data_IF_787446450121
#
_entry.id   IF_787446450121
#
_cell.length_a   1.000
_cell.length_b   1.000
_cell.length_c   1.000
_cell.angle_alpha   90.00
_cell.angle_beta   90.00
_cell.angle_gamma   90.00
#
_symmetry.space_group_name_H-M   'P 1'
#
loop_
_entity.id
_entity.type
_entity.pdbx_description
1 polymer ?
#
# COMPACT_ATOMS: atom_id res chain seq x y z
N UNK A 1 8.25 -19.36 45.61
CA UNK A 1 9.13 -18.36 44.48
C UNK A 1 9.00 -17.44 44.16
N UNK A 2 10.27 -16.82 43.97
CA UNK A 2 10.28 -15.56 43.72
C UNK A 2 11.23 -15.14 42.13
N UNK A 3 10.16 -15.25 41.36
CA UNK A 3 11.33 -15.00 39.79
C UNK A 3 12.21 -13.55 39.75
N UNK A 4 13.22 -13.43 39.89
CA UNK A 4 14.35 -11.99 39.64
C UNK A 4 13.79 -11.05 38.85
N UNK A 5 13.37 -10.14 38.75
CA UNK A 5 13.10 -9.12 37.61
C UNK A 5 14.21 -8.76 36.90
N UNK A 6 14.00 -9.00 35.38
CA UNK A 6 15.28 -8.67 34.52
C UNK A 6 15.60 -6.98 34.20
N UNK A 7 16.42 -6.55 34.63
CA UNK A 7 16.34 -4.87 34.26
C UNK A 7 16.30 -4.23 32.83
N UNK A 8 15.83 -3.64 32.83
CA UNK A 8 14.74 -2.49 31.95
C UNK A 8 15.60 -2.60 30.33
N UNK A 9 16.01 -2.68 29.61
CA UNK A 9 16.72 -2.95 28.13
C UNK A 9 16.54 -0.91 28.19
N UNK A 10 17.70 -0.87 28.05
CA UNK A 10 17.15 0.80 27.19
C UNK A 10 17.73 1.12 25.85
N UNK A 11 16.34 1.53 24.94
CA UNK A 11 16.64 1.66 23.57
C UNK A 11 17.95 2.49 22.88
N UNK A 12 18.34 1.96 22.29
CA UNK A 12 19.87 2.88 21.36
C UNK A 12 19.66 4.22 20.71
N UNK A 13 17.81 4.54 21.12
CA UNK A 13 17.69 5.47 19.92
C UNK A 13 17.48 7.20 20.86
N UNK A 14 17.73 6.90 21.97
CA UNK A 14 18.03 7.34 23.53
C UNK A 14 19.10 8.22 23.88
N UNK A 15 19.85 7.80 23.08
CA UNK A 15 21.66 7.95 23.52
C UNK A 15 21.81 9.57 23.13
N UNK A 16 22.60 9.99 23.83
CA UNK A 16 22.31 11.57 23.70
C UNK A 16 23.71 12.10 22.64
N UNK A 17 24.48 10.89 22.68
CA UNK A 17 25.85 10.88 21.34
C UNK A 17 24.79 11.15 19.88
N UNK A 18 23.54 10.07 20.14
CA UNK A 18 22.90 9.78 18.56
C UNK A 18 21.91 11.16 18.15
N UNK A 19 21.39 11.89 19.45
CA UNK A 19 20.88 13.14 19.61
C UNK A 19 21.68 14.57 18.73
N UNK A 20 22.86 14.33 19.41
CA UNK A 20 23.73 15.40 19.04
C UNK A 20 24.56 15.14 17.55
N UNK A 21 24.42 13.89 16.94
CA UNK A 21 24.98 14.03 15.51
C UNK A 21 23.80 13.99 14.65
N UNK A 22 22.45 13.95 14.85
CA UNK A 22 21.35 14.22 13.94
C UNK A 22 21.27 15.75 14.23
N UNK A 23 21.70 16.95 15.20
CA UNK A 23 21.75 18.27 15.65
C UNK A 23 22.92 18.61 14.72
N UNK A 24 24.36 18.10 14.79
CA UNK A 24 24.67 18.34 13.85
C UNK A 24 24.54 18.26 12.34
N UNK A 25 23.92 17.38 11.97
CA UNK A 25 23.86 16.93 10.38
C UNK A 25 23.32 17.58 9.88
N UNK A 26 22.16 17.89 10.83
CA UNK A 26 21.10 18.81 9.89
C UNK A 26 21.39 20.41 10.05
N UNK A 27 22.01 21.13 11.02
CA UNK A 27 23.05 22.37 11.03
C UNK A 27 23.92 22.42 9.58
N UNK A 28 24.87 20.94 9.39
CA UNK A 28 24.95 21.23 8.05
C UNK A 28 24.86 21.45 6.42
N UNK A 29 23.55 20.67 6.91
CA UNK A 29 22.40 20.51 5.54
C UNK A 29 21.53 22.24 5.31
N UNK A 30 21.12 22.42 6.45
CA UNK A 30 20.74 23.79 6.03
C UNK A 30 22.12 24.82 6.22
N UNK A 31 22.74 25.21 6.36
CA UNK A 31 24.05 25.77 5.96
C UNK A 31 24.37 25.42 5.31
N UNK A 32 24.77 24.51 3.87
CA UNK A 32 25.01 24.53 2.67
C UNK A 32 23.85 25.12 1.74
N UNK A 33 22.94 24.71 2.09
CA UNK A 33 21.71 25.18 1.42
C UNK A 33 21.59 26.68 1.58
N UNK A 34 21.73 27.40 2.34
CA UNK A 34 21.28 28.88 3.16
C UNK A 34 23.11 29.25 2.26
N UNK A 35 23.96 28.84 2.04
CA UNK A 35 25.13 29.07 1.20
C UNK A 35 24.89 29.23 -0.27
N UNK A 36 24.78 28.11 -0.56
CA UNK A 36 24.35 28.22 -2.23
C UNK A 36 22.93 29.08 -2.48
N UNK A 37 21.87 29.15 -1.79
CA UNK A 37 20.84 30.14 -2.49
C UNK A 37 21.49 31.96 -2.11
N UNK A 38 22.92 31.95 -1.38
CA UNK A 38 23.32 33.41 -1.15
C UNK A 38 24.14 33.54 -2.32
N UNK A 39 24.67 32.31 -2.89
CA UNK A 39 26.10 32.63 -3.58
C UNK A 39 25.95 32.35 -4.76
N UNK A 40 24.52 32.08 -5.01
CA UNK A 40 23.49 32.51 -6.81
C UNK A 40 23.55 33.37 -6.87
N UNK A 41 24.47 34.61 -7.72
CA UNK A 41 23.85 35.77 -8.36
C UNK A 41 22.49 35.90 -9.52
N UNK A 42 21.38 36.19 -9.21
CA UNK A 42 20.27 36.28 -9.98
C UNK A 42 21.02 36.46 -11.01
N UNK A 43 21.11 35.57 -12.56
CA UNK A 43 21.50 35.46 -14.23
C UNK A 43 19.93 36.42 -14.40
N UNK A 44 19.48 37.52 -14.26
CA UNK A 44 18.93 37.65 -15.55
C UNK A 44 19.82 38.10 -17.17
N UNK A 45 19.60 37.89 -18.19
CA UNK A 45 20.11 37.80 -18.89
C UNK A 45 20.52 37.10 -20.27
N UNK A 46 19.68 37.17 -21.64
CA UNK A 46 20.03 37.09 -22.89
C UNK A 46 20.41 35.51 -23.59
N UNK A 47 19.66 35.70 -25.02
CA UNK A 47 19.39 34.60 -25.84
C UNK A 47 20.95 34.38 -26.74
N UNK A 48 20.69 33.38 -27.14
CA UNK A 48 21.88 33.22 -28.52
C UNK A 48 22.81 32.16 -28.58
N UNK A 49 22.43 30.90 -29.60
CA UNK A 49 22.94 30.65 -30.45
C UNK A 49 24.41 30.51 -31.22
N UNK A 50 24.46 28.64 -31.29
CA UNK A 50 24.99 28.52 -32.38
C UNK A 50 26.53 28.49 -31.98
N UNK A 51 27.49 27.23 -32.77
CA UNK A 51 26.96 26.20 -33.50
C UNK A 51 28.38 25.31 -34.00
N UNK A 52 28.51 24.06 -34.30
CA UNK A 52 28.76 22.67 -35.32
C UNK A 52 29.57 21.39 -34.51
N UNK A 53 29.29 20.12 -35.12
CA UNK A 53 28.25 20.40 -36.67
C UNK A 53 28.42 18.70 -37.14
N UNK A 54 27.50 18.56 -37.85
CA UNK A 54 27.66 17.14 -38.31
C UNK A 54 27.12 15.64 -38.16
N UNK A 55 26.56 14.44 -38.38
CA UNK A 55 25.94 14.98 -39.67
C UNK A 55 24.74 13.54 -40.40
N UNK A 56 23.99 14.11 -41.32
CA UNK A 56 23.11 12.66 -41.59
C UNK A 56 21.97 12.42 -40.74
N UNK A 57 20.81 12.02 -41.44
CA UNK A 57 20.55 12.59 -42.48
C UNK A 57 18.68 12.35 -43.22
N UNK A 58 18.20 13.39 -43.29
CA UNK A 58 17.12 13.38 -44.23
C UNK A 58 15.67 12.40 -43.88
N UNK A 59 14.77 12.81 -44.36
CA UNK A 59 12.93 13.76 -43.64
C UNK A 59 11.71 12.70 -43.81
N UNK A 60 10.50 13.49 -43.37
CA UNK A 60 9.55 13.14 -44.03
C UNK A 60 7.95 14.03 -43.55
N UNK A 61 8.22 14.68 -43.80
CA UNK A 61 6.57 15.78 -43.85
C UNK A 61 5.25 15.39 -42.78
N UNK A 62 4.94 16.62 -42.65
CA UNK A 62 3.70 16.70 -41.80
C UNK A 62 3.37 17.86 -40.57
N UNK A 63 2.86 18.38 -40.48
CA UNK A 63 2.46 19.80 -39.66
C UNK A 63 1.17 20.47 -40.52
N UNK A 64 -0.12 21.13 -39.67
CA UNK A 64 -0.45 21.30 -38.77
C UNK A 64 -2.01 20.60 -38.03
N UNK A 65 -2.27 20.91 -37.35
CA UNK A 65 -2.71 22.42 -36.23
C UNK A 65 -3.69 21.93 -34.99
N UNK A 66 -3.67 22.68 -34.16
CA UNK A 66 -4.37 23.23 -33.19
C UNK A 66 -5.81 23.01 -32.69
N UNK A 67 -6.30 22.84 -31.20
CA UNK A 67 -7.12 23.92 -31.37
C UNK A 67 -7.37 23.11 -29.61
N UNK A 68 -7.38 24.17 -28.95
CA UNK A 68 -8.34 24.49 -27.68
C UNK A 68 -8.51 23.88 -26.27
N UNK A 69 -8.62 24.11 -25.17
CA UNK A 69 -8.89 23.20 -23.83
C UNK A 69 -10.30 23.89 -24.00
N UNK A 70 -10.66 22.45 -23.16
CA UNK A 70 -12.20 22.67 -22.54
C UNK A 70 -12.55 22.66 -21.21
N UNK A 71 -12.68 23.83 -20.55
CA UNK A 71 -13.52 24.32 -19.75
C UNK A 71 -14.46 24.64 -19.32
N UNK A 72 -15.42 24.03 -18.64
CA UNK A 72 -17.07 23.99 -17.66
C UNK A 72 -17.32 23.29 -17.31
N UNK A 73 -18.52 23.24 -17.12
CA UNK A 73 -19.21 23.89 -15.38
C UNK A 73 -19.88 23.11 -15.05
N UNK A 74 -20.23 22.90 -13.28
CA UNK A 74 -21.21 22.63 -12.93
C UNK A 74 -22.99 22.58 -12.82
N UNK A 75 -23.86 22.21 -12.25
CA UNK A 75 -24.99 22.40 -12.14
C UNK A 75 -26.03 21.49 -11.06
N UNK A 76 -26.14 22.37 -10.33
CA UNK A 76 -27.00 21.20 -9.03
C UNK A 76 -28.67 21.33 -9.50
N UNK A 77 -29.28 20.67 -8.38
CA UNK A 77 -30.72 20.55 -8.69
C UNK A 77 -31.85 18.79 -8.47
N UNK A 78 -32.49 19.42 -7.63
CA UNK A 78 -33.92 18.27 -7.73
C UNK A 78 -34.10 17.32 -6.70
N UNK A 79 -34.49 17.65 -5.46
CA UNK A 79 -35.11 16.09 -4.61
C UNK A 79 -36.34 16.07 -5.47
N UNK A 80 -36.78 15.09 -4.00
CA UNK A 80 -38.39 14.41 -3.81
C UNK A 80 -38.35 12.83 -5.09
N UNK A 81 -39.46 12.23 -4.10
CA UNK A 81 -39.92 11.82 -3.04
C UNK A 81 -40.72 10.36 -3.71
N UNK A 82 -40.90 9.15 -2.55
CA UNK A 82 -41.69 8.35 -2.73
C UNK A 82 -41.67 6.77 -2.42
N UNK A 83 -42.65 6.45 -1.11
CA UNK A 83 -42.74 5.24 -0.45
C UNK A 83 -42.40 3.82 -0.89
N UNK A 84 -41.55 3.04 -0.10
CA UNK A 84 -42.49 2.14 1.21
C UNK A 84 -42.58 0.98 0.44
N UNK A 85 -42.71 -0.48 1.24
CA UNK A 85 -41.70 -0.95 1.92
C UNK A 85 -42.19 -2.76 1.64
N UNK A 86 -41.37 -3.77 1.87
CA UNK A 86 -40.84 -4.67 2.13
C UNK A 86 -40.53 -5.51 3.15
N UNK A 87 -41.26 -5.61 4.26
CA UNK A 87 -40.92 -6.00 5.76
C UNK A 87 -41.03 -7.83 5.61
N UNK A 88 -39.57 -8.47 5.81
CA UNK A 88 -40.05 -9.77 5.86
C UNK A 88 -39.44 -9.91 7.22
N UNK A 89 -40.56 -9.81 8.42
CA UNK A 89 -40.15 -10.78 9.52
C UNK A 89 -40.60 -12.08 9.15
N UNK A 90 -39.82 -13.15 9.64
CA UNK A 90 -40.31 -14.30 9.93
C UNK A 90 -39.87 -15.14 11.35
N UNK A 91 -40.33 -14.68 12.43
CA UNK A 91 -39.83 -15.21 13.54
C UNK A 91 -40.61 -16.70 13.85
N UNK A 92 -39.48 -17.65 13.66
CA UNK A 92 -39.94 -19.04 13.66
C UNK A 92 -39.41 -19.73 14.61
N UNK A 93 -40.01 -19.67 16.16
CA UNK A 93 -39.80 -19.99 17.51
C UNK A 93 -40.08 -21.37 17.50
N UNK A 94 -39.86 -22.95 16.68
CA UNK A 94 -40.23 -24.29 17.31
C UNK A 94 -39.28 -25.31 18.09
N UNK A 95 -39.18 -25.51 19.09
CA UNK A 95 -39.04 -26.44 19.70
C UNK A 95 -39.86 -27.80 19.04
N UNK A 96 -38.88 -28.49 18.62
CA UNK A 96 -39.40 -30.23 18.64
C UNK A 96 -38.45 -30.97 18.55
N UNK A 97 -38.16 -32.00 19.44
CA UNK A 97 -37.30 -32.63 18.85
C UNK A 97 -37.34 -34.38 18.75
N UNK A 98 -37.12 -35.09 18.09
CA UNK A 98 -36.14 -36.14 17.83
C UNK A 98 -35.31 -36.32 16.19
N UNK A 99 -34.45 -37.25 16.99
CA UNK A 99 -32.88 -38.21 15.92
C UNK A 99 -33.29 -37.81 14.24
N UNK A 100 -31.81 -37.20 14.27
CA UNK A 100 -30.57 -38.19 13.95
C UNK A 100 -29.34 -37.60 13.51
N UNK A 101 -28.13 -38.36 13.38
CA UNK A 101 -27.08 -38.21 12.90
C UNK A 101 -26.48 -37.51 11.53
N UNK A 102 -26.40 -36.34 10.90
CA UNK A 102 -26.56 -36.20 9.49
C UNK A 102 -25.91 -33.93 9.64
N UNK A 103 -24.24 -34.17 9.87
CA UNK A 103 -23.72 -33.36 9.42
C UNK A 103 -24.23 -32.08 8.17
N UNK A 104 -25.01 -31.37 7.89
CA UNK A 104 -25.65 -30.56 7.24
C UNK A 104 -24.94 -29.22 7.14
N UNK A 105 -23.62 -29.01 6.03
CA UNK A 105 -23.11 -27.88 5.70
C UNK A 105 -24.04 -27.38 4.52
N UNK A 106 -24.37 -26.21 5.22
CA UNK A 106 -24.94 -25.31 4.62
C UNK A 106 -24.21 -24.50 3.54
N UNK A 107 -23.85 -25.08 2.32
CA UNK A 107 -22.84 -24.70 1.32
C UNK A 107 -23.03 -24.35 0.41
N UNK A 108 -22.97 -22.43 0.90
CA UNK A 108 -22.70 -21.52 0.08
C UNK A 108 -22.07 -22.00 -1.00
N UNK A 109 -22.22 -21.05 -2.34
CA UNK A 109 -21.48 -21.40 -3.72
C UNK A 109 -19.86 -20.73 -3.57
N UNK A 110 -19.24 -21.89 -2.97
CA UNK A 110 -17.92 -21.19 -2.91
C UNK A 110 -17.05 -20.93 -3.99
N UNK A 111 -16.92 -19.44 -4.38
CA UNK A 111 -16.31 -19.31 -5.80
C UNK A 111 -15.16 -20.14 -5.22
N UNK A 112 -14.20 -20.74 -6.76
CA UNK A 112 -12.84 -21.05 -6.23
C UNK A 112 -11.82 -19.86 -6.62
N UNK A 113 -11.05 -20.44 -5.35
CA UNK A 113 -10.05 -18.82 -4.84
C UNK A 113 -8.74 -19.69 -5.41
N UNK A 114 -7.85 -19.26 -5.55
CA UNK A 114 -6.01 -19.52 -5.87
C UNK A 114 -5.99 -19.72 -4.56
N UNK A 115 -5.01 -20.80 -4.47
CA UNK A 115 -4.25 -21.37 -2.97
C UNK A 115 -3.15 -20.86 -3.05
N UNK A 116 -2.48 -20.37 -1.98
CA UNK A 116 -0.91 -20.21 -1.91
C UNK A 116 -0.30 -21.57 -1.16
N UNK A 117 1.17 -21.21 -2.05
CA UNK A 117 2.18 -22.02 -1.11
C UNK A 117 3.02 -21.99 -0.22
N UNK A 118 2.52 -21.00 0.44
CA UNK A 118 3.30 -20.51 2.02
C UNK A 118 2.39 -21.08 2.89
N UNK A 119 3.54 -21.53 3.58
CA UNK A 119 3.38 -22.50 5.32
C UNK A 119 2.18 -21.35 6.17
N UNK A 120 1.46 -22.11 7.02
CA UNK A 120 0.66 -21.22 7.65
C UNK A 120 0.00 -20.06 6.93
N UNK A 121 -0.85 -20.18 5.45
CA UNK A 121 -1.40 -19.57 4.91
C UNK A 121 -2.54 -19.83 4.36
N UNK A 122 -4.15 -19.33 3.87
CA UNK A 122 -4.58 -20.01 2.92
C UNK A 122 -5.30 -18.67 2.47
N UNK A 123 -6.55 -18.73 1.60
CA UNK A 123 -6.34 -17.45 0.52
C UNK A 123 -7.13 -16.11 0.58
N UNK A 124 -7.02 -16.24 1.73
CA UNK A 124 -6.88 -14.73 2.64
C UNK A 124 -5.77 -14.11 3.54
N UNK A 125 -4.29 -15.02 3.72
CA UNK A 125 -3.48 -14.52 4.51
C UNK A 125 -3.11 -15.48 5.09
N UNK A 126 -2.39 -15.22 5.90
CA UNK A 126 -1.69 -15.92 7.00
C UNK A 126 -2.68 -15.82 8.52
N UNK A 127 -2.87 -17.37 8.54
CA UNK A 127 -3.72 -17.86 9.26
C UNK A 127 -3.66 -17.55 10.66
N UNK A 128 -2.53 -16.97 11.31
CA UNK A 128 -2.01 -16.47 12.76
C UNK A 128 -1.33 -15.31 12.14
N UNK A 129 -1.66 -14.44 11.26
CA UNK A 129 -1.28 -13.31 11.38
C UNK A 129 -2.44 -12.46 10.87
N UNK A 130 -1.71 -11.05 9.36
CA UNK A 130 -2.33 -10.31 8.90
C UNK A 130 -3.45 -10.97 7.68
N UNK A 131 -4.49 -11.14 7.73
CA UNK A 131 -5.86 -11.54 6.54
C UNK A 131 -6.80 -10.54 6.35
N UNK A 132 -7.36 -10.90 4.90
CA UNK A 132 -8.24 -10.07 4.71
C UNK A 132 -9.23 -10.01 5.05
N UNK A 133 -10.36 -8.74 5.38
CA UNK A 133 -11.32 -8.50 6.25
C UNK A 133 -12.48 -9.00 6.14
N UNK A 134 -12.71 -9.06 4.59
CA UNK A 134 -14.22 -9.69 4.39
C UNK A 134 -14.33 -11.13 4.03
N UNK A 135 -15.27 -11.83 4.05
CA UNK A 135 -15.08 -13.23 4.02
C UNK A 135 -15.24 -13.65 2.42
N UNK A 136 -15.63 -13.06 1.58
CA UNK A 136 -15.21 -12.76 0.15
C UNK A 136 -14.28 -12.42 -0.63
N UNK A 137 -13.30 -11.81 0.21
CA UNK A 137 -11.63 -10.72 -0.06
C UNK A 137 -10.87 -11.71 -0.09
N UNK A 138 -10.25 -11.97 -1.54
CA UNK A 138 -8.87 -12.93 -1.33
C UNK A 138 -8.01 -11.94 -1.47
N UNK A 139 -6.81 -12.72 -0.49
CA UNK A 139 -5.31 -12.26 -1.25
C UNK A 139 -5.05 -12.62 -2.74
N UNK A 140 -4.40 -11.19 -2.89
CA UNK A 140 -4.02 -11.22 -4.45
C UNK A 140 -2.26 -11.39 -4.28
N UNK A 141 -1.65 -10.94 -3.15
CA UNK A 141 -0.58 -11.36 -2.97
C UNK A 141 -0.60 -11.41 -1.14
N UNK A 142 0.46 -12.54 -1.04
CA UNK A 142 0.89 -12.80 0.36
C UNK A 142 2.42 -12.73 0.44
N UNK A 143 3.28 -12.19 1.20
CA UNK A 143 4.50 -12.19 1.19
C UNK A 143 5.10 -11.97 2.95
N UNK A 144 6.42 -12.68 3.08
CA UNK A 144 7.01 -12.73 4.09
C UNK A 144 8.52 -12.68 3.77
N UNK A 145 9.01 -11.69 5.06
CA UNK A 145 10.18 -11.40 5.64
C UNK A 145 10.79 -11.90 6.82
N UNK A 146 12.00 -12.07 7.42
CA UNK A 146 12.26 -12.22 8.17
C UNK A 146 11.84 -11.50 9.44
N UNK A 147 10.92 -10.47 9.24
CA UNK A 147 10.48 -9.48 10.29
C UNK A 147 8.59 -9.24 10.19
N UNK A 148 8.65 -9.60 8.84
CA UNK A 148 7.04 -8.84 8.26
C UNK A 148 6.54 -9.66 7.81
N UNK A 149 5.19 -9.75 7.95
CA UNK A 149 4.07 -10.38 7.30
C UNK A 149 3.29 -9.73 6.77
N UNK A 150 3.05 -9.76 5.02
CA UNK A 150 2.28 -8.64 3.66
C UNK A 150 1.35 -9.31 3.21
N UNK A 151 -0.26 -8.50 2.95
CA UNK A 151 -1.01 -9.27 2.35
C UNK A 151 -1.64 -8.18 1.73
N UNK A 152 -1.76 -8.38 0.36
CA UNK A 152 -2.70 -7.06 -0.45
C UNK A 152 -3.70 -8.08 -0.97
N UNK A 153 -5.06 -7.41 -0.32
CA UNK A 153 -6.12 -7.78 -0.65
C UNK A 153 -6.88 -7.14 -1.66
N UNK A 154 -8.17 -8.06 -2.35
CA UNK A 154 -8.97 -7.35 -3.25
C UNK A 154 -10.52 -7.58 -2.37
N UNK A 155 -10.92 -6.10 -2.72
CA UNK A 155 -12.57 -5.89 -1.88
C UNK A 155 -13.44 -6.79 -2.69
N UNK A 156 -13.79 -8.23 -2.57
CA UNK A 156 -14.62 -9.35 -3.54
C UNK A 156 -13.70 -9.20 -4.58
N UNK A 157 -14.88 -9.34 -5.63
CA UNK A 157 -14.52 -9.50 -6.80
C UNK A 157 -14.08 -8.13 -8.04
N UNK A 158 -14.08 -7.07 -6.67
CA UNK A 158 -13.39 -5.79 -7.55
C UNK A 158 -11.96 -5.68 -8.18
N UNK A 159 -12.04 -5.81 -8.70
CA UNK A 159 -10.19 -6.06 -9.97
C UNK A 159 -10.23 -4.62 -9.89
N UNK A 160 -9.11 -4.43 -9.39
CA UNK A 160 -7.97 -3.24 -9.00
C UNK A 160 -8.45 -2.64 -7.75
N UNK A 161 -9.08 -2.58 -6.97
CA UNK A 161 -9.50 -2.38 -5.47
C UNK A 161 -8.71 -3.02 -4.44
N UNK A 162 -7.71 -2.95 -4.41
CA UNK A 162 -6.80 -3.61 -3.34
C UNK A 162 -6.92 -2.72 -1.61
N UNK A 163 -6.84 -3.40 -0.40
CA UNK A 163 -5.75 -2.81 0.54
C UNK A 163 -4.66 -3.41 1.14
N UNK A 164 -3.42 -2.68 1.81
CA UNK A 164 -2.77 -3.31 1.77
C UNK A 164 -2.22 -3.91 3.33
N UNK A 165 -2.25 -5.11 4.09
CA UNK A 165 -1.95 -5.18 5.42
C UNK A 165 -0.90 -5.99 5.35
N UNK A 166 -0.11 -5.13 6.75
CA UNK A 166 1.07 -5.62 6.90
C UNK A 166 1.18 -6.02 8.68
N UNK A 167 2.35 -6.56 8.95
CA UNK A 167 2.19 -7.02 10.21
C UNK A 167 3.65 -7.08 10.72
N UNK A 168 4.05 -6.43 11.75
CA UNK A 168 5.99 -6.58 12.09
C UNK A 168 5.64 -6.08 13.64
N UNK A 169 6.89 -7.16 14.34
CA UNK A 169 7.16 -6.45 15.83
C UNK A 169 5.71 -6.75 16.92
N UNK A 170 4.57 -7.21 16.51
CA UNK A 170 3.59 -7.22 17.01
C UNK A 170 2.33 -6.19 16.61
N UNK A 171 2.91 -5.28 15.62
CA UNK A 171 2.21 -3.88 15.31
C UNK A 171 1.27 -4.40 13.88
N UNK A 172 -0.05 -3.81 13.46
CA UNK A 172 -0.35 -4.50 12.75
C UNK A 172 -0.77 -2.83 11.59
N UNK A 173 -0.60 -3.09 10.15
CA UNK A 173 -0.82 -1.78 9.48
C UNK A 173 -2.21 -1.81 8.24
N UNK A 174 -2.99 -1.03 8.34
CA UNK A 174 -3.70 -1.34 6.83
C UNK A 174 -4.01 -0.08 6.38
N UNK A 175 -3.41 -0.08 4.94
CA UNK A 175 -3.57 1.25 3.74
C UNK A 175 -4.59 0.40 2.78
N UNK A 176 -5.57 1.33 2.35
CA UNK A 176 -6.40 1.01 1.71
C UNK A 176 -5.33 1.83 0.01
N UNK A 177 -6.36 1.38 -0.69
CA UNK A 177 -5.90 1.70 -2.14
C UNK A 177 -4.34 1.79 -2.74
N UNK A 178 -3.96 1.04 -2.54
CA UNK A 178 -2.37 0.44 -2.86
C UNK A 178 -2.12 0.46 -4.50
N UNK A 179 -1.59 1.19 -4.91
CA UNK A 179 -0.54 1.20 -6.49
C UNK A 179 0.21 0.31 -6.65
N UNK A 180 -0.76 -0.12 -8.42
CA UNK A 180 0.67 -1.41 -8.82
C UNK A 180 1.08 -0.81 -9.87
N UNK A 181 2.55 -1.45 -10.02
CA UNK A 181 3.53 -1.48 -11.14
C UNK A 181 3.88 -2.68 -11.08
N UNK A 182 3.50 -3.53 -12.62
CA UNK A 182 4.30 -4.42 -12.71
C UNK A 182 4.02 -5.52 -11.85
N UNK A 183 5.07 -5.85 -11.16
CA UNK A 183 4.51 -7.20 -10.05
C UNK A 183 4.79 -6.10 -8.41
N UNK A 184 4.82 -4.94 -8.34
CA UNK A 184 5.23 -4.44 -7.34
C UNK A 184 3.99 -3.58 -6.70
N UNK A 185 3.69 -4.07 -5.42
CA UNK A 185 2.53 -2.73 -5.41
C UNK A 185 2.96 -2.15 -3.63
N UNK A 186 2.48 -0.62 -4.37
CA UNK A 186 3.13 0.69 -3.39
C UNK A 186 1.87 0.70 -2.44
N UNK A 187 1.91 0.88 -0.70
CA UNK A 187 0.69 1.25 0.07
C UNK A 187 1.44 2.42 0.51
N UNK A 188 0.56 3.92 0.96
CA UNK A 188 1.18 5.07 1.26
C UNK A 188 0.34 5.27 2.96
N UNK A 189 0.98 5.44 3.92
CA UNK A 189 0.21 5.68 5.08
C UNK A 189 1.07 7.03 5.46
N UNK A 190 0.64 8.07 5.33
CA UNK A 190 0.66 9.20 5.23
C UNK A 190 2.18 9.63 4.66
N UNK A 191 3.09 9.57 5.36
CA UNK A 191 4.31 9.89 5.06
C UNK A 191 5.36 8.33 4.77
N UNK A 192 4.93 7.46 5.16
CA UNK A 192 5.95 5.74 4.84
C UNK A 192 5.14 5.28 3.67
N UNK A 193 5.74 5.00 2.55
CA UNK A 193 5.14 3.91 1.90
C UNK A 193 5.71 2.68 2.30
N UNK A 194 4.92 1.20 1.82
CA UNK A 194 5.58 0.22 2.07
C UNK A 194 5.71 -0.39 0.21
N UNK A 195 6.73 -0.61 -0.30
CA UNK A 195 7.23 -0.97 -1.62
C UNK A 195 6.83 -2.40 -1.67
N UNK A 196 6.07 -3.30 -1.78
CA UNK A 196 6.38 -4.76 -1.76
C UNK A 196 5.99 -5.16 -2.91
N UNK A 197 7.56 -6.00 -3.55
CA UNK A 197 7.99 -6.67 -4.65
C UNK A 197 8.20 -7.80 -4.39
N UNK A 198 8.36 -8.88 -5.25
CA UNK A 198 8.41 -10.18 -5.20
C UNK A 198 9.65 -10.70 -4.16
N UNK A 199 11.06 -9.88 -4.90
CA UNK A 199 12.07 -9.82 -3.66
C UNK A 199 12.64 -9.94 -2.59
N UNK A 200 12.10 -8.03 -2.19
CA UNK A 200 11.86 -7.45 -1.05
C UNK A 200 10.68 -6.67 -1.13
N UNK A 201 10.76 -6.52 0.61
CA UNK A 201 9.45 -5.15 1.14
C UNK A 201 10.53 -3.80 1.01
N UNK A 202 10.68 -2.85 0.21
CA UNK A 202 11.26 -1.24 0.64
C UNK A 202 10.21 -0.55 1.64
N UNK A 203 10.65 -0.20 2.73
CA UNK A 203 10.09 0.94 3.48
C UNK A 203 10.59 2.69 3.40
N UNK A 204 10.06 2.84 2.18
CA UNK A 204 10.40 4.16 2.48
C UNK A 204 9.98 5.47 3.55
N UNK A 205 10.47 6.54 3.60
CA UNK A 205 9.88 7.72 4.62
C UNK A 205 9.93 8.72 3.88
N UNK A 206 9.00 10.06 3.40
CA UNK A 206 9.38 11.29 2.89
C UNK A 206 10.41 10.99 1.41
N UNK A 207 10.16 9.64 0.92
CA UNK A 207 10.58 9.12 -0.54
C UNK A 207 11.97 8.71 -0.25
N UNK A 208 12.56 8.65 1.07
CA UNK A 208 13.90 8.05 1.46
C UNK A 208 13.62 6.62 1.93
N UNK A 209 14.57 5.75 1.37
CA UNK A 209 14.37 4.07 1.95
C UNK A 209 14.54 4.05 3.14
N UNK A 210 14.21 3.43 4.26
CA UNK A 210 14.26 3.56 5.81
C UNK A 210 14.78 2.13 6.07
N UNK A 211 14.27 1.08 5.50
CA UNK A 211 14.58 -0.06 5.63
C UNK A 211 14.33 -1.04 4.47
N UNK A 212 15.40 -1.81 4.00
CA UNK A 212 14.84 -2.71 2.94
C UNK A 212 15.01 -4.05 3.53
N UNK A 213 13.61 -5.37 3.62
CA UNK A 213 13.81 -6.46 3.90
C UNK A 213 13.48 -7.68 2.68
N UNK A 214 14.58 -8.55 2.66
CA UNK A 214 14.69 -9.32 1.72
C UNK A 214 12.97 -10.49 1.83
N UNK A 215 12.32 -10.60 0.57
CA UNK A 215 11.45 -11.77 1.02
C UNK A 215 12.32 -13.32 1.30
N UNK A 216 11.60 -14.08 1.94
CA UNK A 216 11.71 -15.45 2.59
C UNK A 216 10.61 -16.22 1.88
N UNK A 217 9.37 -15.54 1.96
CA UNK A 217 8.42 -16.51 0.77
C UNK A 217 7.78 -15.09 -0.03
N UNK A 218 7.04 -14.90 -1.07
CA UNK A 218 6.13 -14.11 -2.12
C UNK A 218 5.57 -15.23 -2.72
N UNK A 219 3.98 -15.40 -2.80
CA UNK A 219 3.10 -15.48 -3.40
C UNK A 219 2.43 -14.76 -4.03
N UNK A 220 1.80 -14.92 -5.44
CA UNK A 220 0.25 -13.84 -5.74
C UNK A 220 -0.31 -14.93 -6.57
N UNK A 221 -1.16 -14.44 -6.75
CA UNK A 221 -2.98 -14.50 -7.42
C UNK A 221 -2.62 -14.49 -9.23
N UNK A 222 -2.42 -15.73 -10.05
CA UNK A 222 -2.32 -15.16 -11.51
C UNK A 222 -3.43 -15.61 -11.66
#
# INVERSE_FOLDING_TARGET
>A
MTYPQLPPQRSPWSSPAVIIAIVTGVLLVVGVVLATLILLPRLEGDDSSSAAASSSAVPTTGAPASVGPATTTGGSGGAQNGTRPTESQNNGNQNDGSQNNGNQDTGSPTTPHATPDIAGTDWQGFTGGPRCNAADDPAMVIAQTNRSQIVICQVGSQSGRWYYKGYADGNSVEVGYPTRSGNTYSATNGNVTYVVGPSQLDIEKNGETIATEPMSAYWSAS
#
